data_IF_167156540260
#
_entry.id   IF_167156540260
#
_cell.length_a   1.000
_cell.length_b   1.000
_cell.length_c   1.000
_cell.angle_alpha   90.00
_cell.angle_beta   90.00
_cell.angle_gamma   90.00
#
_symmetry.space_group_name_H-M   'P 1'
#
loop_
_entity.id
_entity.type
_entity.pdbx_description
1 polymer ?
#
# COMPACT_ATOMS: atom_id res chain seq x y z
N UNK A 1 12.54 -7.37 1.12
CA UNK A 1 11.57 -8.05 0.96
C UNK A 1 11.08 -8.66 0.07
N UNK A 2 10.52 -9.78 -0.08
CA UNK A 2 9.86 -10.53 -0.97
C UNK A 2 8.91 -10.20 -1.95
N UNK A 3 8.84 -11.01 -2.96
CA UNK A 3 7.69 -10.98 -4.06
C UNK A 3 6.40 -10.31 -3.51
N UNK A 4 5.83 -11.24 -2.62
CA UNK A 4 4.74 -11.27 -2.59
C UNK A 4 4.19 -9.74 -2.03
N UNK A 5 5.18 -9.50 -1.08
CA UNK A 5 5.13 -8.20 0.09
C UNK A 5 5.16 -6.90 -1.66
N UNK A 6 6.25 -6.65 -2.17
CA UNK A 6 6.31 -5.77 -3.22
C UNK A 6 4.77 -5.67 -4.03
N UNK A 7 4.03 -7.14 -4.13
CA UNK A 7 2.87 -7.05 -5.24
C UNK A 7 1.87 -6.94 -4.26
N UNK A 8 2.24 -7.02 -2.88
CA UNK A 8 0.93 -6.85 -2.18
C UNK A 8 0.63 -5.40 -2.01
N UNK A 9 1.30 -4.70 -1.74
CA UNK A 9 2.11 -3.49 -0.97
C UNK A 9 1.64 -2.64 -2.96
N UNK A 10 1.69 -2.96 -3.74
CA UNK A 10 1.61 -2.41 -5.22
C UNK A 10 -0.07 -2.12 -5.66
N UNK A 11 -0.88 -3.73 -5.30
CA UNK A 11 -2.16 -3.50 -5.38
C UNK A 11 -2.86 -3.00 -3.80
N UNK A 12 -2.51 -2.87 -3.49
CA UNK A 12 -3.14 -1.69 -1.74
C UNK A 12 -2.70 -0.30 -1.79
N UNK A 13 -1.83 0.05 -2.91
CA UNK A 13 -1.61 1.28 -2.99
C UNK A 13 -2.52 2.05 -4.48
N UNK A 14 -2.95 1.16 -5.09
CA UNK A 14 -4.10 1.11 -6.34
C UNK A 14 -5.27 1.30 -5.90
N UNK A 15 -5.63 0.24 -4.84
CA UNK A 15 -6.90 0.61 -4.18
C UNK A 15 -7.35 1.69 -3.49
N UNK A 16 -5.89 2.21 -2.67
CA UNK A 16 -6.12 3.60 -1.84
C UNK A 16 -6.16 5.13 -2.67
N UNK A 17 -5.67 5.05 -3.95
CA UNK A 17 -5.28 6.24 -4.88
C UNK A 17 -6.52 5.85 -5.82
N UNK A 18 -7.04 4.58 -5.98
CA UNK A 18 -7.83 4.71 -7.67
C UNK A 18 -9.38 4.29 -7.30
N UNK A 19 -10.30 5.53 -6.92
CA UNK A 19 -11.77 6.02 -6.67
C UNK A 19 -12.20 5.16 -8.09
N UNK A 20 -12.20 6.11 -8.75
CA UNK A 20 -13.01 6.23 -10.36
C UNK A 20 -12.64 4.88 -11.46
N UNK A 21 -11.17 3.94 -11.18
CA UNK A 21 -11.32 3.22 -12.29
C UNK A 21 -10.10 3.43 -13.28
N UNK A 22 -9.79 5.08 -13.47
CA UNK A 22 -8.93 5.76 -13.71
C UNK A 22 -7.13 6.14 -13.45
N UNK A 23 -6.11 5.31 -13.56
CA UNK A 23 -4.91 5.43 -13.72
C UNK A 23 -4.63 6.97 -14.08
N UNK A 24 -4.52 7.76 -13.02
CA UNK A 24 -3.82 9.33 -13.43
C UNK A 24 -2.28 9.56 -12.84
N UNK A 25 -2.41 10.28 -13.06
CA UNK A 25 -0.49 10.72 -13.55
C UNK A 25 -0.08 10.90 -11.78
N UNK A 26 -0.89 11.09 -10.56
CA UNK A 26 -0.43 11.05 -9.65
C UNK A 26 -0.60 9.76 -9.34
N UNK A 27 -1.18 9.10 -9.32
CA UNK A 27 -1.01 7.78 -9.07
C UNK A 27 0.15 7.10 -9.51
N UNK A 28 0.37 7.33 -10.63
CA UNK A 28 1.82 6.91 -11.44
C UNK A 28 2.89 7.46 -10.63
N UNK A 29 2.53 8.68 -10.16
CA UNK A 29 3.97 8.85 -9.60
C UNK A 29 4.46 8.66 -7.99
N UNK A 30 3.20 8.55 -7.17
CA UNK A 30 2.68 6.98 -6.33
C UNK A 30 3.51 5.87 -6.12
N UNK A 31 2.99 5.08 -7.25
CA UNK A 31 3.65 4.18 -7.49
C UNK A 31 4.73 4.02 -7.72
N UNK A 32 5.07 4.82 -9.00
CA UNK A 32 6.86 4.69 -8.90
C UNK A 32 7.64 5.53 -7.75
N UNK A 33 7.41 6.07 -6.73
CA UNK A 33 8.38 6.19 -5.54
C UNK A 33 7.84 5.19 -4.14
N UNK A 34 6.77 4.63 -4.33
CA UNK A 34 6.80 3.21 -3.76
C UNK A 34 7.72 2.53 -4.12
N UNK A 35 7.81 1.65 -5.73
CA UNK A 35 8.59 1.26 -6.63
C UNK A 35 10.12 1.60 -6.39
N UNK A 36 10.86 2.84 -5.99
CA UNK A 36 11.89 3.34 -5.93
C UNK A 36 12.69 3.19 -4.05
N UNK A 37 11.57 3.36 -3.56
CA UNK A 37 11.41 3.23 -2.04
C UNK A 37 11.89 1.83 -1.47
N UNK A 38 11.16 1.23 -2.02
CA UNK A 38 10.55 -0.59 -1.54
C UNK A 38 12.29 -1.45 -2.72
N UNK A 39 12.34 -0.66 -3.95
CA UNK A 39 13.91 -1.48 -4.36
C UNK A 39 12.94 -2.21 -5.53
N UNK A 40 12.08 -1.65 -5.74
CA UNK A 40 10.74 -3.03 -6.93
C UNK A 40 11.10 -3.00 -8.18
N UNK A 41 11.80 -4.49 -8.35
CA UNK A 41 12.28 -4.72 -10.09
C UNK A 41 11.18 -4.06 -10.72
N UNK A 42 12.05 -3.98 -12.48
CA UNK A 42 10.74 -3.18 -12.90
C UNK A 42 10.27 -4.56 -13.70
N UNK A 43 10.49 -5.50 -13.39
CA UNK A 43 10.12 -7.22 -13.90
C UNK A 43 8.44 -7.20 -13.27
N UNK A 44 8.68 -6.76 -11.69
CA UNK A 44 7.74 -7.54 -10.62
C UNK A 44 6.73 -6.02 -11.23
N UNK A 45 7.09 -4.80 -11.06
CA UNK A 45 6.62 -3.78 -11.49
C UNK A 45 5.54 -3.59 -12.69
N UNK A 46 5.99 -4.03 -13.91
CA UNK A 46 5.67 -4.32 -14.94
C UNK A 46 4.46 -5.52 -15.25
N UNK A 47 4.80 -6.43 -14.65
CA UNK A 47 3.52 -7.91 -14.48
C UNK A 47 2.54 -6.80 -13.23
N UNK A 48 2.84 -6.31 -12.51
CA UNK A 48 1.73 -5.25 -11.86
C UNK A 48 0.95 -4.43 -12.40
N UNK A 49 1.40 -4.08 -13.68
CA UNK A 49 0.60 -3.28 -14.03
C UNK A 49 -0.28 -3.82 -15.56
N UNK A 50 0.50 -4.76 -15.69
CA UNK A 50 -0.44 -5.60 -17.01
C UNK A 50 -1.69 -6.44 -15.98
N UNK A 51 -1.21 -6.89 -14.99
CA UNK A 51 -2.87 -7.36 -13.90
C UNK A 51 -3.96 -6.81 -13.61
N UNK A 52 -3.66 -5.73 -13.64
CA UNK A 52 -4.53 -4.23 -13.51
C UNK A 52 -5.19 -4.42 -14.64
N UNK A 53 -5.21 -4.20 -15.75
CA UNK A 53 -6.17 -4.05 -16.50
C UNK A 53 -7.30 -5.35 -17.33
N UNK A 54 -6.92 -6.13 -16.15
CA UNK A 54 -7.33 -7.46 -16.31
C UNK A 54 -8.38 -7.74 -15.06
N UNK A 55 -8.59 -7.25 -14.04
CA UNK A 55 -8.79 -7.47 -12.37
C UNK A 55 -9.76 -6.57 -12.43
N UNK A 56 -10.99 -6.35 -11.57
CA UNK A 56 -11.88 -5.72 -10.96
C UNK A 56 -11.01 -5.19 -9.60
N UNK A 57 -11.69 -4.38 -9.27
CA UNK A 57 -11.47 -3.49 -8.17
C UNK A 57 -11.21 -4.44 -6.50
N UNK A 58 -12.17 -5.19 -6.31
CA UNK A 58 -12.36 -6.28 -5.50
C UNK A 58 -11.56 -7.58 -5.66
N UNK A 59 -10.96 -8.09 -6.82
CA UNK A 59 -10.09 -8.70 -7.45
C UNK A 59 -8.65 -8.53 -7.20
N UNK A 60 -8.54 -6.90 -7.06
CA UNK A 60 -7.07 -6.13 -6.97
C UNK A 60 -7.26 -6.58 -5.31
N UNK A 61 -8.28 -5.72 -4.64
CA UNK A 61 -7.85 -5.41 -3.47
C UNK A 61 -7.63 -7.55 -2.70
N UNK A 62 -8.64 -8.32 -2.92
CA UNK A 62 -8.53 -9.25 -2.37
C UNK A 62 -7.15 -10.23 -2.62
N UNK A 63 -6.49 -10.02 -3.76
CA UNK A 63 -4.93 -10.49 -4.31
C UNK A 63 -4.45 -9.55 -3.56
N UNK A 64 -3.94 -8.19 -3.17
CA UNK A 64 -3.68 -7.58 -2.54
C UNK A 64 -3.19 -8.36 -0.83
N UNK A 65 -4.44 -8.08 -0.01
CA UNK A 65 -4.10 -9.05 1.14
C UNK A 65 -4.02 -10.73 1.42
N UNK A 66 -4.34 -10.94 0.08
CA UNK A 66 -3.58 -12.82 0.18
C UNK A 66 -2.19 -12.65 -0.32
N UNK A 67 -1.43 -11.75 -0.74
CA UNK A 67 -0.58 -11.87 -0.92
C UNK A 67 0.43 -11.09 0.40
N UNK A 68 -0.20 -10.14 1.00
CA UNK A 68 0.92 -9.96 2.23
C UNK A 68 0.36 -10.92 2.98
N UNK A 69 -0.71 -11.59 3.42
CA UNK A 69 -1.10 -12.89 4.75
C UNK A 69 -0.14 -13.78 4.17
N UNK A 70 0.46 -13.88 3.16
CA UNK A 70 1.47 -14.78 3.24
C UNK A 70 3.00 -14.47 3.35
N UNK A 71 3.29 -13.09 3.78
CA UNK A 71 4.42 -12.43 3.99
C UNK A 71 4.42 -12.50 5.69
N UNK A 72 6.11 -11.99 6.42
CA UNK A 72 6.55 -12.02 7.31
C UNK A 72 5.09 -10.80 8.70
N UNK A 73 5.13 -11.16 9.76
CA UNK A 73 4.80 -9.61 10.36
C UNK A 73 5.22 -8.47 10.02
N UNK A 74 6.77 -8.37 9.88
CA UNK A 74 7.69 -7.44 10.03
C UNK A 74 7.05 -6.80 8.28
N UNK A 75 7.27 -7.85 7.44
CA UNK A 75 7.23 -7.30 5.54
C UNK A 75 5.18 -7.04 5.78
N UNK A 76 4.61 -7.45 6.45
CA UNK A 76 3.32 -7.11 6.72
C UNK A 76 2.82 -5.27 7.15
N UNK A 77 3.72 -5.13 8.83
CA UNK A 77 3.69 -4.21 9.30
C UNK A 77 4.66 -2.92 8.68
N UNK A 78 5.40 -3.40 7.80
CA UNK A 78 6.22 -2.63 6.98
C UNK A 78 5.12 -2.18 5.67
N UNK A 79 4.62 -2.91 4.95
CA UNK A 79 3.60 -2.69 4.14
C UNK A 79 2.67 -1.69 4.18
N UNK A 80 1.77 -1.98 5.47
CA UNK A 80 1.01 -1.15 6.43
C UNK A 80 0.95 0.21 6.26
N UNK A 81 2.56 0.28 6.70
CA UNK A 81 3.41 1.27 7.28
C UNK A 81 3.19 2.73 6.17
N UNK A 82 3.92 2.58 4.73
CA UNK A 82 3.52 2.84 3.63
C UNK A 82 2.04 3.69 3.25
N UNK A 83 1.07 2.64 3.65
CA UNK A 83 -0.46 2.76 2.89
C UNK A 83 -0.50 4.11 4.18
N UNK A 84 -0.85 3.79 5.15
CA UNK A 84 -0.80 4.60 6.02
C UNK A 84 -0.37 6.21 5.88
N UNK A 85 1.10 6.29 5.64
CA UNK A 85 1.70 7.66 5.38
C UNK A 85 1.42 7.64 3.53
N UNK A 86 0.91 7.00 3.16
CA UNK A 86 -0.07 7.43 1.90
C UNK A 86 -1.05 8.18 2.64
N UNK A 87 -1.90 7.47 3.45
CA UNK A 87 -3.30 8.22 3.59
C UNK A 87 -2.93 9.17 4.17
N UNK A 88 -1.94 9.37 5.13
CA UNK A 88 -2.12 11.10 6.02
C UNK A 88 -1.48 12.04 4.78
N UNK A 89 -1.00 11.28 3.87
CA UNK A 89 0.12 12.65 3.22
C UNK A 89 -1.11 13.19 2.08
N UNK A 90 -1.80 12.42 2.05
CA UNK A 90 -2.98 12.56 0.30
C UNK A 90 -4.19 12.80 0.84
N UNK A 91 -4.44 14.58 0.86
CA UNK A 91 -5.72 14.65 0.60
C UNK A 91 -7.03 14.36 0.13
N UNK A 92 -6.84 13.65 -0.87
CA UNK A 92 -7.62 12.98 -1.88
C UNK A 92 -8.33 11.68 -1.68
N UNK A 93 -7.59 11.16 -0.64
CA UNK A 93 -8.04 9.56 -0.13
C UNK A 93 -9.16 10.39 1.01
N UNK A 94 -10.21 9.73 0.86
CA UNK A 94 -11.38 9.61 1.38
C UNK A 94 -11.84 8.89 2.91
N UNK A 95 -12.68 8.74 3.17
CA UNK A 95 -13.42 7.88 4.51
C UNK A 95 -13.68 6.74 3.88
N UNK A 96 -13.83 6.31 2.96
CA UNK A 96 -14.02 5.03 2.12
C UNK A 96 -12.53 4.23 1.84
N UNK A 97 -11.45 4.86 1.48
CA UNK A 97 -10.45 4.53 1.59
C UNK A 97 -9.69 3.97 2.75
N UNK A 98 -9.76 5.11 3.83
CA UNK A 98 -9.55 4.90 5.06
C UNK A 98 -10.14 3.88 5.72
N UNK A 99 -11.85 3.46 5.67
CA UNK A 99 -11.93 2.26 5.94
C UNK A 99 -11.40 0.79 5.41
N UNK A 100 -10.92 0.87 3.63
CA UNK A 100 -10.76 -0.39 3.50
C UNK A 100 -9.22 -0.35 3.47
N UNK A 101 -8.16 0.37 4.14
CA UNK A 101 -7.36 0.65 5.15
C UNK A 101 -7.32 -0.22 6.46
N UNK A 102 -8.02 0.63 6.40
CA UNK A 102 -8.36 -0.15 8.14
C UNK A 102 -8.93 -1.31 8.10
N UNK A 103 -9.98 -2.09 7.38
CA UNK A 103 -10.37 -3.52 7.24
C UNK A 103 -8.95 -4.17 6.72
N UNK A 104 -8.24 -3.84 5.96
CA UNK A 104 -6.96 -4.50 5.72
C UNK A 104 -5.81 -4.85 6.85
N UNK A 105 -5.86 -4.17 7.33
CA UNK A 105 -4.91 -3.92 8.63
C UNK A 105 -5.31 -5.62 9.36
N UNK A 106 -6.71 -5.05 9.77
CA UNK A 106 -7.70 -5.99 10.45
C UNK A 106 -7.76 -7.52 9.68
N UNK A 107 -7.45 -7.54 8.31
CA UNK A 107 -7.88 -8.56 8.08
C UNK A 107 -6.09 -9.68 7.85
N UNK A 108 -5.21 -8.64 7.87
CA UNK A 108 -3.99 -9.14 7.53
C UNK A 108 -3.52 -9.29 9.20
N UNK A 109 -4.20 -9.00 10.52
CA UNK A 109 -3.96 -9.12 12.11
C UNK A 109 -2.58 -8.52 12.39
N UNK A 110 -3.01 -7.43 11.86
CA UNK A 110 -1.55 -6.12 12.65
C UNK A 110 -2.67 -5.19 12.87
N UNK A 111 -1.54 -5.04 14.51
CA UNK A 111 -1.65 -3.88 15.30
C UNK A 111 -1.55 -2.64 14.51
N UNK A 112 -2.45 -1.88 14.77
CA UNK A 112 -2.44 -0.70 14.16
C UNK A 112 -2.02 0.16 15.02
N UNK A 113 -2.18 0.35 16.56
CA UNK A 113 -0.80 1.39 17.10
C UNK A 113 0.57 0.98 16.36
N UNK A 114 0.74 0.05 16.39
CA UNK A 114 2.21 -0.47 15.60
C UNK A 114 2.47 -0.02 14.66
N UNK A 115 2.01 0.04 13.48
CA UNK A 115 1.36 1.16 12.27
C UNK A 115 1.67 2.47 12.64
N UNK A 116 1.47 2.87 13.00
CA UNK A 116 0.86 4.56 13.74
C UNK A 116 1.98 4.40 14.13
N UNK A 117 2.94 3.63 15.03
CA UNK A 117 4.48 3.84 15.69
C UNK A 117 5.24 4.34 15.03
N UNK A 118 5.22 2.83 13.97
CA UNK A 118 6.65 2.66 13.12
C UNK A 118 6.20 4.29 12.04
N UNK A 119 5.14 4.56 11.55
CA UNK A 119 5.14 5.34 10.53
C UNK A 119 5.70 6.78 11.40
N UNK A 120 5.15 7.06 12.36
CA UNK A 120 5.55 8.35 12.89
C UNK A 120 7.31 8.29 13.49
N UNK A 121 7.82 7.14 13.81
CA UNK A 121 9.22 7.40 13.76
C UNK A 121 10.28 7.07 12.74
N UNK A 122 9.70 6.68 11.54
CA UNK A 122 10.43 7.03 10.16
C UNK A 122 10.09 8.03 9.35
N UNK A 123 9.00 9.04 10.00
CA UNK A 123 9.21 10.53 9.17
C UNK A 123 10.19 11.22 9.58
N UNK A 124 10.82 11.67 8.48
CA UNK A 124 12.41 12.69 9.04
C UNK A 124 11.63 13.95 9.44
N UNK A 125 10.87 14.07 10.96
CA UNK A 125 10.75 15.29 11.60
C UNK A 125 10.06 15.25 12.60
N UNK A 126 10.18 14.42 13.51
CA UNK A 126 9.74 14.23 15.17
C UNK A 126 10.93 14.09 16.01
N UNK A 127 11.75 15.03 16.15
CA UNK A 127 12.46 15.60 17.30
C UNK A 127 12.19 16.80 17.16
N UNK A 128 10.90 17.45 17.66
CA UNK A 128 10.58 18.50 18.39
C UNK A 128 9.10 17.94 18.87
N UNK A 129 8.82 18.00 20.49
CA UNK A 129 9.39 19.34 21.53
C UNK A 129 9.95 18.03 23.19
#
# INVERSE_FOLDING_TARGET
MNKNYHLGLLHLVHILINVDGRIDDREISMLQSIKDEEKIDDSTFRNFGISLGTLQKQDIYKRGIALLNSCSEEEKLCAFTHLFRLAESDATIDRNEIRVLMTAIKQAKIDFEDVELIARLSSPGSNSI
#
